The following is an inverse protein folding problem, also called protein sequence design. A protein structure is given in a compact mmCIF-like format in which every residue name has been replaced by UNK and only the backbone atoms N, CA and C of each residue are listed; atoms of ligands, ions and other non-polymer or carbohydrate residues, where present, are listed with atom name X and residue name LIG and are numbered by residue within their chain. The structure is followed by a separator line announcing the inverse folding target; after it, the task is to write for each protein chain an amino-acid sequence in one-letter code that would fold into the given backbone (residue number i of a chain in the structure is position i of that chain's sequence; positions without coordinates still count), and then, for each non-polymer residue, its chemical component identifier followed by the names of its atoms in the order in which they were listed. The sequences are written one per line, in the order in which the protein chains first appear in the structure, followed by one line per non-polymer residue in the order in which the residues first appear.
data_IF_366496086644
#
_entry.id   IF_366496086644
#
_cell.length_a   1.000
_cell.length_b   1.000
_cell.length_c   1.000
_cell.angle_alpha   90.00
_cell.angle_beta   90.00
_cell.angle_gamma   90.00
#
_symmetry.space_group_name_H-M   'P 1'
#
loop_
_entity.id
_entity.type
_entity.pdbx_description
1 polymer ?
#
# COMPACT_ATOMS: atom_id res chain seq x y z
N UNK A 1 35.13 -19.29 -22.80
CA UNK A 1 33.71 -17.75 -22.48
C UNK A 1 34.46 -16.76 -21.33
N UNK A 2 34.71 -15.63 -21.76
CA UNK A 2 35.09 -14.77 -20.80
C UNK A 2 34.62 -14.40 -19.71
N UNK A 3 33.09 -14.62 -19.86
CA UNK A 3 32.15 -14.26 -17.92
C UNK A 3 33.32 -15.28 -17.42
N UNK A 4 33.21 -16.38 -17.65
CA UNK A 4 33.72 -17.27 -16.52
C UNK A 4 35.42 -17.10 -15.74
N UNK A 5 35.93 -16.22 -16.64
CA UNK A 5 37.24 -15.72 -16.22
C UNK A 5 37.17 -14.52 -15.26
N UNK A 6 36.16 -13.45 -15.57
CA UNK A 6 35.36 -12.51 -14.71
C UNK A 6 34.60 -12.72 -13.71
N UNK A 7 33.91 -13.72 -13.34
CA UNK A 7 32.84 -14.01 -12.26
C UNK A 7 32.29 -15.31 -12.52
N UNK A 8 33.24 -16.27 -11.99
CA UNK A 8 32.62 -17.38 -11.89
C UNK A 8 31.70 -18.13 -11.32
N UNK A 9 31.27 -17.62 -10.46
CA UNK A 9 29.76 -17.96 -9.98
C UNK A 9 28.64 -18.35 -10.07
N UNK A 10 28.73 -16.99 -11.48
CA UNK A 10 27.15 -16.73 -11.95
C UNK A 10 27.17 -17.53 -13.00
N UNK A 11 25.83 -18.46 -12.36
CA UNK A 11 25.58 -19.56 -14.02
C UNK A 11 25.42 -18.75 -14.65
N UNK A 12 25.69 -20.00 -16.22
CA UNK A 12 26.02 -19.38 -17.64
C UNK A 12 24.26 -19.80 -18.21
N UNK A 13 23.56 -19.00 -18.59
CA UNK A 13 22.93 -19.51 -19.62
C UNK A 13 22.98 -19.06 -20.95
N UNK A 14 22.63 -20.66 -22.14
CA UNK A 14 22.49 -20.05 -23.26
C UNK A 14 21.14 -19.79 -23.81
N UNK A 15 20.93 -18.57 -24.06
CA UNK A 15 19.94 -18.30 -24.66
C UNK A 15 20.19 -18.01 -26.44
N UNK A 16 19.57 -18.55 -27.31
CA UNK A 16 18.82 -18.69 -28.70
C UNK A 16 17.86 -19.01 -29.23
N UNK A 17 17.48 -19.24 -30.72
CA UNK A 17 16.87 -19.38 -31.24
C UNK A 17 17.39 -20.63 -32.74
N UNK A 18 16.28 -21.04 -33.32
CA UNK A 18 17.16 -21.80 -34.74
C UNK A 18 17.85 -21.46 -35.31
N UNK A 19 17.25 -20.01 -35.95
CA UNK A 19 17.66 -19.26 -36.55
C UNK A 19 19.11 -18.64 -37.04
N UNK A 20 19.26 -18.40 -34.97
CA UNK A 20 20.37 -17.82 -34.84
C UNK A 20 21.87 -19.31 -34.82
N UNK A 21 21.27 -20.37 -34.36
CA UNK A 21 22.08 -21.50 -34.63
C UNK A 21 22.87 -21.47 -35.76
N UNK A 22 21.88 -21.19 -36.92
CA UNK A 22 22.59 -21.44 -38.23
C UNK A 22 23.09 -22.71 -38.95
N UNK A 23 22.01 -23.62 -38.30
CA UNK A 23 22.48 -25.15 -38.56
C UNK A 23 22.95 -25.33 -40.47
N UNK A 24 23.71 -26.21 -40.64
CA UNK A 24 23.91 -26.41 -42.07
C UNK A 24 24.34 -25.32 -43.03
N UNK A 25 24.78 -23.96 -42.32
CA UNK A 25 25.50 -22.87 -42.76
C UNK A 25 26.82 -22.82 -42.92
N UNK A 26 27.64 -22.42 -43.65
CA UNK A 26 29.06 -22.70 -44.04
C UNK A 26 29.50 -21.51 -42.76
N UNK A 27 29.90 -22.13 -41.42
CA UNK A 27 30.79 -21.09 -40.66
C UNK A 27 30.45 -20.58 -39.58
N UNK A 28 30.72 -20.33 -38.58
CA UNK A 28 30.24 -20.30 -37.22
C UNK A 28 29.33 -18.77 -37.25
N UNK A 29 28.01 -18.88 -36.76
CA UNK A 29 27.19 -18.09 -36.36
C UNK A 29 27.66 -17.18 -35.94
N UNK A 30 27.28 -15.75 -36.41
CA UNK A 30 27.67 -14.56 -35.63
C UNK A 30 26.62 -14.47 -33.80
N UNK A 31 25.82 -15.21 -33.74
CA UNK A 31 25.57 -15.27 -32.53
C UNK A 31 25.78 -16.07 -31.55
N UNK A 32 27.04 -16.97 -31.92
CA UNK A 32 27.42 -18.15 -31.06
C UNK A 32 28.51 -17.94 -30.25
N UNK A 33 29.21 -16.40 -30.49
CA UNK A 33 30.64 -16.32 -30.42
C UNK A 33 31.62 -17.26 -30.47
N UNK A 34 31.66 -17.34 -31.79
CA UNK A 34 32.63 -17.93 -32.46
C UNK A 34 32.69 -19.57 -32.76
N UNK A 35 31.47 -20.06 -31.67
CA UNK A 35 30.97 -21.40 -31.86
C UNK A 35 30.37 -21.72 -33.51
N UNK A 36 30.80 -22.54 -33.95
CA UNK A 36 29.94 -23.24 -35.47
C UNK A 36 28.82 -24.15 -34.64
N UNK A 37 28.02 -24.14 -34.96
CA UNK A 37 26.83 -25.65 -34.40
C UNK A 37 26.85 -26.83 -35.04
N UNK A 38 27.60 -26.85 -36.04
CA UNK A 38 27.69 -27.86 -37.52
C UNK A 38 29.34 -28.60 -36.51
N UNK A 39 29.98 -28.21 -35.99
CA UNK A 39 30.85 -29.08 -35.43
C UNK A 39 30.49 -29.99 -34.12
N UNK A 40 29.22 -29.55 -33.52
CA UNK A 40 28.33 -30.46 -32.71
C UNK A 40 27.15 -31.73 -33.27
N UNK A 41 27.17 -31.49 -34.98
CA UNK A 41 25.88 -31.74 -35.63
C UNK A 41 24.59 -31.42 -35.16
N UNK A 42 24.70 -29.99 -35.15
CA UNK A 42 23.32 -29.19 -35.03
C UNK A 42 22.64 -29.76 -33.74
N UNK A 43 23.37 -29.94 -32.93
CA UNK A 43 23.04 -30.33 -31.19
C UNK A 43 23.50 -29.06 -30.30
N UNK A 44 22.61 -28.03 -30.07
CA UNK A 44 22.52 -27.09 -29.25
C UNK A 44 22.90 -27.64 -27.33
N UNK A 45 22.92 -28.64 -27.03
CA UNK A 45 22.82 -29.55 -25.96
C UNK A 45 24.76 -29.68 -25.94
N UNK A 46 24.38 -30.22 -26.75
CA UNK A 46 26.51 -30.49 -26.70
C UNK A 46 27.53 -29.19 -26.91
N UNK A 47 27.00 -28.32 -27.86
CA UNK A 47 27.72 -26.93 -27.49
C UNK A 47 27.63 -25.97 -26.55
N UNK A 48 26.63 -26.55 -25.70
CA UNK A 48 26.45 -25.71 -24.43
C UNK A 48 27.29 -26.58 -23.41
N UNK A 49 27.20 -27.87 -23.51
CA UNK A 49 28.37 -28.45 -22.50
C UNK A 49 29.64 -27.78 -22.96
N UNK A 50 30.30 -27.68 -23.94
CA UNK A 50 31.42 -27.28 -24.71
C UNK A 50 32.13 -25.59 -23.80
N UNK A 51 31.31 -24.62 -23.09
CA UNK A 51 31.35 -23.91 -22.75
C UNK A 51 30.60 -23.54 -21.17
N UNK A 52 30.73 -24.64 -20.58
CA UNK A 52 29.94 -24.96 -19.58
C UNK A 52 28.63 -24.28 -18.87
N UNK A 53 27.67 -23.48 -19.69
CA UNK A 53 26.54 -23.18 -19.71
C UNK A 53 25.75 -24.18 -19.10
N UNK A 54 25.08 -24.00 -17.92
CA UNK A 54 23.63 -25.04 -17.03
C UNK A 54 22.50 -24.98 -17.26
N UNK A 55 22.03 -23.87 -18.38
CA UNK A 55 20.68 -23.70 -18.77
C UNK A 55 20.70 -23.52 -19.97
N UNK A 56 19.81 -24.26 -20.64
CA UNK A 56 19.34 -24.35 -22.39
C UNK A 56 17.99 -22.75 -22.38
N UNK A 57 18.08 -21.85 -22.88
CA UNK A 57 16.92 -21.14 -22.70
C UNK A 57 16.45 -20.81 -24.65
N UNK A 58 16.00 -21.70 -25.00
CA UNK A 58 15.89 -21.50 -26.47
C UNK A 58 13.89 -20.64 -26.69
N UNK A 59 14.00 -19.74 -27.74
CA UNK A 59 12.46 -19.65 -28.36
C UNK A 59 11.79 -20.64 -27.71
N UNK A 60 10.29 -20.89 -27.53
CA UNK A 60 9.44 -21.85 -27.25
C UNK A 60 8.94 -22.71 -28.51
N UNK A 61 9.17 -21.49 -30.12
CA UNK A 61 8.44 -22.35 -31.47
C UNK A 61 9.01 -21.15 -32.43
N UNK A 62 8.25 -21.27 -33.21
CA UNK A 62 8.28 -20.65 -34.85
C UNK A 62 7.01 -21.03 -34.98
N UNK A 63 6.49 -19.72 -35.79
CA UNK A 63 6.84 -18.43 -35.57
C UNK A 63 6.76 -17.53 -34.48
N UNK A 64 8.09 -17.08 -34.27
CA UNK A 64 8.17 -16.87 -32.41
C UNK A 64 7.20 -16.33 -31.91
N UNK A 65 6.52 -15.68 -32.15
CA UNK A 65 5.12 -15.12 -31.82
C UNK A 65 4.21 -16.01 -31.63
N UNK A 66 3.98 -16.95 -32.57
CA UNK A 66 3.06 -18.21 -32.62
C UNK A 66 2.50 -18.74 -31.32
N UNK A 67 1.85 -19.55 -30.83
CA UNK A 67 1.63 -20.41 -29.92
C UNK A 67 1.04 -21.79 -30.37
N UNK A 68 1.17 -22.63 -29.38
CA UNK A 68 0.40 -24.15 -29.74
C UNK A 68 -0.88 -24.44 -30.33
N UNK A 69 -1.57 -22.93 -30.33
CA UNK A 69 -3.03 -23.31 -31.14
C UNK A 69 -3.04 -23.02 -31.95
N UNK A 70 -1.91 -22.39 -33.01
CA UNK A 70 -1.78 -21.67 -33.74
C UNK A 70 -1.14 -22.97 -35.06
N UNK A 71 -1.96 -23.44 -35.94
CA UNK A 71 -1.60 -24.83 -37.36
C UNK A 71 -0.36 -24.64 -37.70
N UNK A 72 0.35 -23.34 -38.05
CA UNK A 72 1.70 -22.86 -38.65
C UNK A 72 2.44 -23.10 -37.63
N UNK A 73 2.57 -23.12 -36.18
CA UNK A 73 2.71 -23.24 -34.81
C UNK A 73 4.35 -24.62 -35.15
N UNK A 74 5.13 -24.45 -34.85
CA UNK A 74 6.10 -25.47 -34.71
C UNK A 74 7.21 -25.87 -33.37
N UNK A 75 7.14 -26.34 -32.52
CA UNK A 75 7.46 -26.42 -31.23
C UNK A 75 9.47 -26.73 -31.68
N UNK A 76 10.06 -25.91 -30.56
CA UNK A 76 11.48 -25.84 -30.83
C UNK A 76 11.42 -26.27 -29.47
N UNK A 77 10.95 -26.43 -28.32
CA UNK A 77 11.04 -27.22 -27.12
C UNK A 77 10.09 -28.28 -27.11
N UNK A 78 10.60 -28.89 -27.03
CA UNK A 78 9.78 -30.66 -26.96
C UNK A 78 10.25 -31.42 -26.22
N UNK A 79 9.43 -32.53 -25.53
CA UNK A 79 9.60 -33.27 -24.05
C UNK A 79 11.01 -34.46 -24.17
N UNK A 80 11.49 -34.55 -25.87
CA UNK A 80 12.23 -35.11 -26.37
C UNK A 80 13.71 -34.08 -25.85
N UNK A 81 13.92 -32.84 -26.07
CA UNK A 81 14.77 -31.62 -26.39
C UNK A 81 14.69 -31.90 -24.73
N UNK A 82 13.79 -31.72 -23.80
CA UNK A 82 13.66 -31.44 -22.51
C UNK A 82 15.00 -32.76 -21.80
N UNK A 83 13.99 -34.10 -22.23
CA UNK A 83 14.46 -35.23 -21.76
C UNK A 83 16.71 -34.60 -22.08
N UNK A 84 16.76 -34.75 -23.13
CA UNK A 84 18.11 -34.87 -23.93
C UNK A 84 19.15 -33.78 -23.28
N UNK A 85 18.58 -32.63 -22.76
CA UNK A 85 19.23 -31.34 -21.85
C UNK A 85 19.05 -31.88 -20.60
N UNK A 86 18.14 -32.58 -19.85
CA UNK A 86 18.32 -33.09 -18.16
C UNK A 86 18.92 -34.42 -18.40
N UNK A 87 19.28 -35.33 -19.15
CA UNK A 87 20.48 -36.01 -19.31
C UNK A 87 21.57 -35.76 -19.24
N UNK A 88 21.99 -34.47 -19.55
CA UNK A 88 23.37 -33.88 -19.89
C UNK A 88 23.31 -32.74 -18.88
N UNK A 89 22.56 -33.03 -17.79
CA UNK A 89 22.41 -32.13 -16.53
C UNK A 89 22.26 -30.09 -16.95
N UNK A 90 21.47 -30.08 -17.88
CA UNK A 90 20.75 -28.95 -18.28
C UNK A 90 19.86 -28.68 -18.41
N UNK A 91 19.31 -27.40 -17.73
CA UNK A 91 17.89 -26.96 -17.58
C UNK A 91 17.43 -26.53 -19.08
N UNK A 92 16.24 -26.24 -18.79
CA UNK A 92 15.76 -26.11 -19.84
C UNK A 92 14.60 -24.70 -19.61
N UNK A 93 14.49 -23.54 -20.31
CA UNK A 93 13.95 -22.87 -19.77
C UNK A 93 13.29 -21.54 -21.26
N UNK A 94 12.76 -22.13 -22.10
CA UNK A 94 12.16 -21.26 -22.77
C UNK A 94 11.72 -19.78 -22.68
N UNK A 95 11.49 -18.97 -23.68
CA UNK A 95 11.29 -17.72 -24.15
C UNK A 95 9.72 -17.47 -25.17
N UNK A 96 9.47 -16.23 -25.37
CA UNK A 96 8.88 -15.82 -24.13
C UNK A 96 7.09 -16.57 -24.61
N UNK A 97 6.81 -16.47 -23.49
CA UNK A 97 5.25 -17.55 -23.36
C UNK A 97 4.29 -16.75 -22.51
N UNK A 98 3.36 -16.28 -23.22
CA UNK A 98 2.18 -15.62 -22.64
C UNK A 98 1.04 -16.43 -22.68
N UNK A 99 0.65 -17.06 -23.55
CA UNK A 99 -0.49 -17.72 -23.10
C UNK A 99 -0.53 -19.06 -22.48
N UNK A 100 -1.71 -19.31 -21.92
CA UNK A 100 -1.77 -20.39 -20.86
C UNK A 100 -1.66 -21.91 -21.66
N UNK A 101 -2.02 -22.41 -22.95
CA UNK A 101 -2.12 -23.52 -23.79
C UNK A 101 -0.63 -23.68 -23.61
N UNK A 102 0.27 -22.96 -24.43
CA UNK A 102 1.68 -22.97 -24.71
C UNK A 102 2.03 -23.25 -23.33
N UNK A 103 2.18 -22.51 -22.11
CA UNK A 103 2.45 -22.47 -20.97
C UNK A 103 2.73 -23.90 -20.10
N UNK A 104 0.71 -24.55 -20.04
CA UNK A 104 0.63 -25.74 -20.26
C UNK A 104 1.41 -26.74 -20.50
N UNK A 105 1.61 -26.78 -22.04
CA UNK A 105 2.35 -28.18 -22.69
C UNK A 105 3.79 -28.04 -22.22
N UNK A 106 4.42 -26.49 -22.47
CA UNK A 106 5.82 -26.60 -21.60
C UNK A 106 5.71 -27.01 -20.35
N UNK A 107 5.10 -26.75 -19.42
CA UNK A 107 5.38 -27.65 -18.40
C UNK A 107 5.13 -28.98 -18.22
N UNK A 108 4.13 -29.85 -18.74
CA UNK A 108 3.74 -31.15 -19.04
C UNK A 108 5.38 -31.62 -19.80
N UNK A 109 5.85 -31.20 -21.03
CA UNK A 109 7.17 -31.39 -21.21
C UNK A 109 8.50 -31.28 -20.38
N UNK A 110 7.97 -31.11 -19.27
CA UNK A 110 9.19 -31.04 -17.96
C UNK A 110 10.25 -29.82 -18.26
N UNK A 111 10.19 -28.92 -18.80
CA UNK A 111 10.82 -27.34 -18.77
C UNK A 111 11.19 -27.21 -16.58
N UNK A 112 12.47 -26.65 -16.84
CA UNK A 112 12.62 -26.04 -15.64
C UNK A 112 12.02 -24.62 -15.05
N UNK A 113 11.74 -23.86 -15.99
CA UNK A 113 11.34 -22.42 -16.04
C UNK A 113 10.59 -21.99 -17.52
N UNK A 114 10.10 -21.34 -17.31
CA UNK A 114 9.12 -20.45 -18.44
C UNK A 114 9.72 -18.78 -18.25
N UNK A 115 10.21 -18.29 -19.15
CA UNK A 115 10.16 -16.44 -19.07
C UNK A 115 8.37 -16.32 -19.97
N UNK A 116 8.52 -15.40 -19.14
CA UNK A 116 7.06 -14.60 -19.82
C UNK A 116 6.67 -13.23 -19.03
N UNK A 117 5.83 -12.77 -20.11
CA UNK A 117 5.08 -11.33 -19.49
C UNK A 117 4.05 -11.46 -18.27
N UNK A 118 3.59 -12.25 -18.31
CA UNK A 118 2.48 -12.76 -17.60
C UNK A 118 2.57 -13.73 -16.57
N UNK A 119 3.45 -13.18 -15.23
CA UNK A 119 4.05 -14.55 -14.46
C UNK A 119 2.73 -14.90 -13.54
N UNK A 120 1.65 -14.18 -13.33
CA UNK A 120 0.34 -14.36 -12.50
C UNK A 120 -0.36 -15.73 -13.59
N UNK A 121 -0.54 -15.43 -15.07
CA UNK A 121 -0.75 -16.91 -15.49
C UNK A 121 -0.12 -17.77 -15.31
N UNK A 122 1.20 -17.98 -15.48
CA UNK A 122 1.96 -18.49 -15.25
C UNK A 122 1.93 -19.75 -13.74
N UNK A 123 1.71 -18.70 -12.43
CA UNK A 123 1.58 -18.90 -11.20
C UNK A 123 0.01 -20.11 -11.77
N UNK A 124 -0.83 -19.60 -12.00
CA UNK A 124 -2.02 -20.49 -12.41
C UNK A 124 -2.05 -21.81 -12.83
N UNK A 125 -1.26 -21.59 -13.88
CA UNK A 125 -0.79 -22.92 -14.41
C UNK A 125 0.15 -24.05 -13.88
N UNK A 126 1.60 -23.43 -13.08
CA UNK A 126 2.19 -23.99 -11.91
C UNK A 126 1.09 -24.65 -10.86
N UNK A 127 -0.02 -23.92 -10.52
CA UNK A 127 -0.48 -24.20 -9.39
C UNK A 127 -1.83 -25.45 -10.29
N UNK A 128 -2.53 -25.12 -11.09
CA UNK A 128 -3.26 -25.93 -11.42
C UNK A 128 -2.43 -27.88 -12.17
N UNK A 129 -1.12 -27.74 -12.32
CA UNK A 129 -0.25 -29.19 -12.65
C UNK A 129 0.05 -29.36 -11.29
N UNK A 130 0.19 -29.12 -10.21
CA UNK A 130 -0.01 -29.46 -8.81
C UNK A 130 1.78 -28.69 -8.98
N UNK A 131 2.17 -28.30 -9.00
CA UNK A 131 3.44 -27.59 -9.42
C UNK A 131 3.73 -26.53 -7.89
N UNK A 132 5.00 -26.79 -7.24
CA UNK A 132 5.26 -26.47 -6.08
C UNK A 132 5.65 -24.63 -6.73
N UNK A 133 4.40 -23.42 -6.18
CA UNK A 133 4.81 -21.83 -6.89
C UNK A 133 5.78 -21.52 -6.54
N UNK A 134 6.47 -20.53 -6.97
CA UNK A 134 7.78 -19.52 -6.26
C UNK A 134 7.35 -19.04 -5.51
N UNK A 135 8.38 -18.63 -4.57
CA UNK A 135 7.74 -18.15 -2.78
C UNK A 135 7.15 -16.65 -4.17
N UNK A 136 6.27 -16.35 -3.41
CA UNK A 136 5.38 -14.64 -3.20
C UNK A 136 6.56 -13.94 -2.44
N UNK A 137 6.63 -13.09 -2.70
CA UNK A 137 7.22 -11.59 -2.10
C UNK A 137 6.27 -10.90 -2.56
N UNK A 138 5.95 -10.70 -0.70
CA UNK A 138 4.69 -9.72 -0.68
C UNK A 138 5.23 -8.12 -1.22
N UNK A 139 4.73 -7.20 -2.29
CA UNK A 139 4.95 -6.40 -2.46
C UNK A 139 5.12 -5.52 -1.25
N UNK A 140 6.01 -4.07 -1.21
CA UNK A 140 5.65 -3.06 -0.08
C UNK A 140 5.12 -2.08 0.13
N UNK A 141 3.79 -2.43 -0.82
CA UNK A 141 2.78 -1.32 -0.69
C UNK A 141 1.72 -1.36 0.71
N UNK A 142 1.76 -0.48 0.97
CA UNK A 142 1.19 -0.54 2.67
C UNK A 142 -0.25 -0.21 2.39
N UNK A 143 -1.33 -1.54 2.67
CA UNK A 143 -2.44 -1.01 2.41
C UNK A 143 -3.20 -1.14 3.76
N UNK A 144 -3.25 0.15 4.04
CA UNK A 144 -4.18 0.48 5.37
C UNK A 144 -5.75 0.50 5.47
N UNK A 145 -6.04 0.03 6.06
CA UNK A 145 -7.83 -0.12 6.74
C UNK A 145 -7.94 0.82 7.64
N UNK A 146 -8.72 2.00 6.86
CA UNK A 146 -8.92 2.97 7.23
C UNK A 146 -10.35 3.08 8.30
N UNK A 147 -9.63 3.35 9.65
CA UNK A 147 -10.75 2.93 10.48
C UNK A 147 -10.86 1.82 10.77
N UNK A 148 -10.44 0.68 10.64
CA UNK A 148 -10.44 -0.91 10.43
C UNK A 148 -11.09 -1.42 9.23
N UNK A 149 -11.77 -0.89 8.16
CA UNK A 149 -12.14 -0.88 7.19
C UNK A 149 -13.43 -0.79 7.42
N UNK A 150 -13.80 0.78 7.44
CA UNK A 150 -15.03 1.17 7.82
C UNK A 150 -16.43 0.83 6.61
N UNK A 151 -15.76 0.65 5.50
CA UNK A 151 -16.60 -0.18 4.32
C UNK A 151 -17.66 -1.08 4.82
N UNK A 152 -16.78 -1.99 5.74
CA UNK A 152 -17.01 -3.65 5.79
C UNK A 152 -17.99 -3.70 7.21
N UNK A 153 -16.92 -3.13 8.47
CA UNK A 153 -17.36 -3.01 9.96
C UNK A 153 -17.69 -1.55 10.26
N UNK A 154 -18.55 -1.34 11.88
CA UNK A 154 -18.34 -0.08 11.87
C UNK A 154 -17.06 0.20 12.78
N UNK A 155 -16.56 1.33 12.16
CA UNK A 155 -15.52 2.39 12.20
C UNK A 155 -15.48 2.26 14.01
N UNK A 156 -13.83 2.28 13.51
CA UNK A 156 -12.57 2.35 15.08
C UNK A 156 -13.19 1.17 16.25
N UNK A 157 -14.01 0.32 15.60
CA UNK A 157 -14.10 -0.43 16.76
C UNK A 157 -13.95 -1.70 17.02
N UNK A 158 -13.62 -2.47 17.56
CA UNK A 158 -12.68 -4.37 18.22
C UNK A 158 -12.71 -4.99 17.22
N UNK A 159 -14.31 -5.08 16.80
CA UNK A 159 -14.84 -5.84 15.49
C UNK A 159 -14.00 -5.62 14.01
N UNK A 160 -13.82 -4.08 13.76
CA UNK A 160 -13.70 -4.03 13.04
C UNK A 160 -12.00 -3.95 12.67
N UNK A 161 -11.29 -3.94 13.47
CA UNK A 161 -9.90 -4.45 13.28
C UNK A 161 -9.42 -5.87 13.65
N UNK A 162 -10.26 -6.86 14.38
CA UNK A 162 -10.36 -7.90 14.37
C UNK A 162 -10.55 -8.46 12.64
N UNK A 163 -11.57 -7.62 12.13
CA UNK A 163 -11.61 -8.44 10.68
C UNK A 163 -10.80 -8.51 9.65
N UNK A 164 -10.46 -7.01 9.82
CA UNK A 164 -9.14 -6.10 9.25
C UNK A 164 -7.90 -7.54 9.41
N UNK A 165 -8.26 -7.65 10.72
CA UNK A 165 -6.73 -8.59 10.99
C UNK A 165 -6.79 -10.45 10.57
N UNK A 166 -7.65 -10.68 10.00
CA UNK A 166 -8.43 -11.75 9.61
C UNK A 166 -7.51 -11.89 7.84
N UNK A 167 -7.67 -10.70 7.37
CA UNK A 167 -6.43 -10.64 5.68
C UNK A 167 -5.20 -10.13 5.79
N UNK A 168 -4.55 -11.41 5.75
CA UNK A 168 -2.95 -11.20 5.73
C UNK A 168 -2.42 -10.53 4.52
N UNK A 169 -3.51 -9.38 3.83
CA UNK A 169 -2.78 -8.52 2.57
C UNK A 169 -2.72 -7.05 3.56
N UNK A 170 -3.38 -6.94 4.27
CA UNK A 170 -3.56 -5.57 5.49
C UNK A 170 -2.56 -5.11 5.65
N UNK A 171 -1.59 -4.29 5.46
CA UNK A 171 -0.53 -4.07 6.12
C UNK A 171 -0.32 -3.41 7.41
N UNK A 172 -1.39 -2.48 7.24
CA UNK A 172 -1.61 -1.49 8.32
C UNK A 172 -2.88 -1.27 8.72
N UNK A 173 -3.35 -1.28 9.97
CA UNK A 173 -4.41 -0.87 10.84
C UNK A 173 -4.73 0.90 10.98
N UNK A 174 -5.32 1.69 10.30
CA UNK A 174 -5.28 3.33 10.18
C UNK A 174 -6.49 2.82 11.33
N UNK A 175 -6.19 4.35 12.58
CA UNK A 175 -7.15 4.54 13.61
C UNK A 175 -7.56 5.56 14.25
N UNK A 176 -8.23 6.66 14.30
CA UNK A 176 -8.09 7.70 15.35
C UNK A 176 -8.26 7.63 16.66
N UNK A 177 -7.90 8.86 17.43
CA UNK A 177 -7.74 8.98 19.20
C UNK A 177 -8.36 9.87 19.73
N UNK A 178 -8.92 10.05 20.61
CA UNK A 178 -9.59 10.90 21.46
C UNK A 178 -8.96 11.24 22.91
N UNK A 179 -9.05 12.06 23.91
CA UNK A 179 -8.89 11.67 25.11
C UNK A 179 -10.11 11.97 26.22
N UNK A 180 -10.31 11.14 27.14
CA UNK A 180 -11.81 11.63 27.94
C UNK A 180 -10.97 12.57 28.79
N UNK A 181 -11.91 12.70 29.35
CA UNK A 181 -12.14 13.68 30.55
C UNK A 181 -11.47 13.25 32.11
N UNK A 182 -11.44 11.70 32.10
CA UNK A 182 -10.03 10.78 32.84
C UNK A 182 -8.97 10.00 32.38
N UNK A 183 -8.73 11.23 31.18
CA UNK A 183 -7.41 10.94 30.74
C UNK A 183 -7.37 10.14 30.11
N UNK A 184 -7.87 8.90 29.51
CA UNK A 184 -8.07 7.58 29.10
C UNK A 184 -7.72 7.92 27.10
N UNK A 185 -7.05 7.41 26.72
CA UNK A 185 -7.07 7.46 24.89
C UNK A 185 -8.24 6.43 24.68
N UNK A 186 -8.87 6.91 23.84
CA UNK A 186 -10.11 6.00 23.12
C UNK A 186 -9.99 6.16 21.31
N UNK A 187 -10.41 5.83 21.38
CA UNK A 187 -10.49 4.93 19.46
C UNK A 187 -11.67 5.60 18.87
N UNK A 188 -11.71 6.71 18.27
CA UNK A 188 -12.82 7.50 17.39
C UNK A 188 -12.40 8.52 16.43
N UNK A 189 -13.24 8.89 15.39
CA UNK A 189 -12.91 9.99 14.57
C UNK A 189 -12.83 11.14 15.11
N UNK A 190 -14.59 11.28 15.56
CA UNK A 190 -14.56 13.14 15.75
C UNK A 190 -14.64 13.32 17.44
N UNK A 191 -13.87 14.66 17.30
CA UNK A 191 -13.97 15.34 18.81
C UNK A 191 -15.17 15.22 19.21
N UNK A 192 -16.06 15.21 18.96
CA UNK A 192 -17.22 14.76 19.64
C UNK A 192 -18.12 13.41 19.45
N UNK A 193 -19.07 12.15 20.84
CA UNK A 193 -19.77 11.29 20.11
C UNK A 193 -20.51 11.80 19.15
N UNK A 194 -20.43 11.05 17.48
CA UNK A 194 -21.22 11.19 16.75
C UNK A 194 -22.16 10.48 16.57
N UNK A 195 -23.35 10.91 16.64
CA UNK A 195 -24.41 10.22 16.45
C UNK A 195 -24.94 9.56 14.97
N UNK A 196 -24.25 9.33 14.23
CA UNK A 196 -24.47 8.51 13.14
C UNK A 196 -24.07 7.87 12.98
N UNK A 197 -22.91 7.41 13.85
CA UNK A 197 -22.65 6.14 14.31
C UNK A 197 -23.10 5.63 15.60
N UNK A 198 -22.97 6.06 16.63
CA UNK A 198 -22.95 6.22 17.89
C UNK A 198 -24.55 6.16 18.27
N UNK A 199 -24.87 5.30 19.65
CA UNK A 199 -26.43 6.08 20.08
C UNK A 199 -26.52 5.36 21.36
N UNK A 200 -27.07 6.31 22.17
CA UNK A 200 -27.16 6.28 23.70
C UNK A 200 -28.06 5.23 24.08
N UNK A 201 -27.71 4.07 25.12
CA UNK A 201 -28.03 3.37 25.70
C UNK A 201 -28.88 3.32 26.84
N UNK A 202 -27.94 3.21 27.74
CA UNK A 202 -28.32 3.82 29.26
C UNK A 202 -27.12 4.42 30.19
N UNK A 203 -27.29 5.63 31.00
CA UNK A 203 -26.25 6.36 31.46
C UNK A 203 -25.60 5.50 32.39
N UNK A 204 -24.34 6.13 32.96
CA UNK A 204 -23.47 5.03 33.78
C UNK A 204 -23.85 4.77 34.81
N UNK A 205 -24.53 6.06 35.70
CA UNK A 205 -25.41 5.88 36.66
C UNK A 205 -27.08 6.50 36.96
N UNK A 206 -27.78 6.41 37.37
CA UNK A 206 -28.89 6.29 37.79
C UNK A 206 -29.01 8.46 37.73
N UNK A 207 -29.69 8.51 36.90
CA UNK A 207 -29.80 10.42 36.67
C UNK A 207 -28.49 11.04 36.83
N UNK A 208 -27.52 10.52 36.17
CA UNK A 208 -26.38 11.00 35.14
C UNK A 208 -26.49 12.65 34.65
N UNK A 209 -26.66 13.68 35.19
CA UNK A 209 -27.13 15.05 34.60
C UNK A 209 -26.57 15.46 32.83
N UNK A 210 -25.14 14.22 32.86
CA UNK A 210 -24.93 14.56 31.51
C UNK A 210 -25.21 13.39 30.40
N UNK A 211 -26.41 12.62 30.42
CA UNK A 211 -27.23 11.78 30.13
C UNK A 211 -27.86 12.39 29.27
N UNK A 212 -28.05 12.61 27.92
CA UNK A 212 -27.64 11.99 27.13
C UNK A 212 -26.32 11.92 26.51
N UNK A 213 -25.09 11.47 26.01
CA UNK A 213 -24.01 11.61 25.75
C UNK A 213 -23.42 11.85 23.99
N UNK A 214 -24.59 10.93 23.57
CA UNK A 214 -24.39 11.53 22.19
C UNK A 214 -24.60 12.88 21.27
N UNK A 215 -23.10 13.32 20.78
CA UNK A 215 -23.35 14.62 20.72
C UNK A 215 -22.06 15.77 21.50
N UNK A 216 -21.83 14.97 22.65
CA UNK A 216 -20.61 15.79 23.40
C UNK A 216 -19.37 15.56 23.02
N UNK A 217 -18.88 16.33 23.81
CA UNK A 217 -17.17 16.33 23.27
C UNK A 217 -16.77 14.91 24.32
N UNK A 218 -16.08 14.51 23.46
CA UNK A 218 -15.16 13.66 23.74
C UNK A 218 -14.44 13.35 25.32
N UNK A 219 -13.53 14.79 25.40
CA UNK A 219 -12.69 15.27 26.33
C UNK A 219 -13.82 15.68 27.83
N UNK A 220 -15.35 15.54 27.65
CA UNK A 220 -15.94 16.08 29.11
C UNK A 220 -16.65 14.95 29.41
N UNK A 221 -16.50 13.59 28.21
CA UNK A 221 -16.99 12.30 29.41
C UNK A 221 -15.76 11.56 29.76
N UNK A 222 -16.02 10.87 30.57
CA UNK A 222 -15.32 9.63 31.27
C UNK A 222 -15.14 9.07 30.28
N UNK A 223 -14.19 7.74 30.37
CA UNK A 223 -14.24 6.29 29.66
C UNK A 223 -15.43 5.18 30.01
N UNK A 224 -15.92 5.36 31.17
CA UNK A 224 -17.37 5.30 32.12
C UNK A 224 -18.35 4.98 30.88
N UNK A 225 -18.84 6.34 31.06
CA UNK A 225 -19.43 7.13 29.98
C UNK A 225 -19.77 7.02 28.95
N UNK A 226 -18.37 6.85 27.61
CA UNK A 226 -18.24 6.27 26.85
C UNK A 226 -18.60 4.94 26.39
N UNK A 227 -18.24 4.53 27.65
CA UNK A 227 -18.51 2.64 27.70
C UNK A 227 -19.93 2.43 27.19
N UNK A 228 -20.92 2.90 27.54
CA UNK A 228 -22.35 2.79 27.79
C UNK A 228 -22.75 2.90 26.21
N UNK A 229 -22.15 3.48 25.35
CA UNK A 229 -22.90 3.37 23.47
C UNK A 229 -22.60 2.06 22.67
N UNK A 230 -23.78 2.13 22.10
CA UNK A 230 -23.59 1.63 21.33
C UNK A 230 -23.35 2.34 20.01
N UNK A 231 -22.08 2.12 19.41
CA UNK A 231 -21.90 2.49 18.11
C UNK A 231 -21.05 1.39 17.12
N UNK A 232 -21.57 0.03 17.25
CA UNK A 232 -21.96 -0.96 16.09
C UNK A 232 -23.12 -1.06 15.53
N UNK A 233 -24.46 -0.91 16.09
CA UNK A 233 -25.51 -0.97 15.37
C UNK A 233 -26.17 -0.48 14.67
N UNK A 234 -25.87 1.06 14.42
CA UNK A 234 -25.82 2.21 13.36
C UNK A 234 -24.99 1.52 11.65
N UNK A 235 -25.90 1.51 10.85
CA UNK A 235 -24.87 1.89 9.31
C UNK A 235 -25.28 2.83 8.67
N UNK A 236 -24.43 3.30 8.49
CA UNK A 236 -24.11 4.39 7.79
C UNK A 236 -25.14 4.64 6.40
N UNK A 237 -26.08 5.53 5.62
CA UNK A 237 -26.05 5.52 4.66
C UNK A 237 -25.14 5.76 3.54
N UNK A 238 -24.38 6.12 3.69
CA UNK A 238 -22.71 6.01 2.28
C UNK A 238 -21.67 4.70 2.80
N UNK A 239 -22.19 4.12 3.56
CA UNK A 239 -21.90 2.84 3.71
C UNK A 239 -23.02 1.64 3.83
N UNK A 240 -23.85 1.30 2.86
CA UNK A 240 -24.99 0.55 2.68
C UNK A 240 -24.91 -0.91 2.89
N UNK A 241 -23.31 -1.48 2.45
CA UNK A 241 -22.99 -2.74 2.80
C UNK A 241 -22.00 -2.83 3.59
N UNK A 242 -21.69 -2.21 4.65
CA UNK A 242 -21.19 -2.59 6.10
C UNK A 242 -22.07 -3.54 7.09
N UNK A 243 -21.71 -4.19 7.71
CA UNK A 243 -22.47 -5.12 8.32
C UNK A 243 -22.22 -4.48 10.03
N UNK A 244 -23.09 -4.62 10.43
CA UNK A 244 -23.64 -3.89 11.57
C UNK A 244 -23.19 -5.08 12.38
N UNK A 245 -23.07 -4.61 13.36
CA UNK A 245 -22.28 -5.46 14.84
C UNK A 245 -22.66 -4.37 16.27
N UNK A 246 -24.17 -5.39 16.76
CA UNK A 246 -24.95 -4.63 17.47
C UNK A 246 -24.01 -5.10 19.17
N UNK A 247 -23.96 -3.67 19.65
CA UNK A 247 -23.39 -3.47 21.14
C UNK A 247 -21.82 -3.31 20.43
N UNK A 248 -20.80 -3.30 19.53
CA UNK A 248 -20.09 -3.08 19.43
C UNK A 248 -19.72 -1.07 20.36
N UNK A 249 -18.76 -0.76 20.81
CA UNK A 249 -18.38 0.09 21.84
C UNK A 249 -16.73 1.21 20.95
N UNK A 250 -17.01 2.19 21.84
CA UNK A 250 -15.55 2.71 21.33
C UNK A 250 -14.66 1.96 22.01
N UNK A 251 -13.33 1.63 21.65
CA UNK A 251 -12.55 1.04 22.17
C UNK A 251 -11.00 2.01 23.03
N UNK A 252 -10.47 1.78 24.01
CA UNK A 252 -8.98 2.28 24.58
C UNK A 252 -8.39 1.94 23.73
N UNK A 253 -7.50 3.05 23.53
CA UNK A 253 -6.31 2.36 22.82
C UNK A 253 -5.54 0.75 23.06
N UNK A 254 -5.18 0.83 24.22
CA UNK A 254 -4.97 -0.48 24.97
C UNK A 254 -5.75 -1.61 24.80
N UNK A 255 -6.84 -1.71 24.76
CA UNK A 255 -7.87 -2.70 24.10
C UNK A 255 -7.44 -3.10 22.54
N UNK A 256 -6.86 -2.03 21.50
CA UNK A 256 -6.61 -2.16 20.36
C UNK A 256 -5.36 -2.65 19.97
N UNK A 257 -4.40 -2.46 20.95
CA UNK A 257 -2.97 -3.06 21.34
C UNK A 257 -3.58 -4.53 21.47
N UNK A 258 -4.01 -4.42 22.49
CA UNK A 258 -4.30 -6.36 23.22
C UNK A 258 -5.12 -6.85 22.04
N UNK A 259 -5.65 -6.76 21.12
CA UNK A 259 -6.21 -7.43 20.50
C UNK A 259 -5.44 -7.76 19.06
N UNK A 260 -4.58 -6.74 18.81
CA UNK A 260 -3.09 -6.83 17.64
C UNK A 260 -2.45 -8.15 18.12
N UNK A 261 -2.13 -7.58 19.93
CA UNK A 261 -0.87 -8.53 19.86
C UNK A 261 -2.22 -10.25 20.23
N UNK A 262 -2.84 -10.11 20.71
CA UNK A 262 -3.67 -11.39 20.82
C UNK A 262 -3.80 -12.12 19.36
N UNK A 263 -3.96 -11.46 18.17
CA UNK A 263 -3.68 -12.08 16.54
C UNK A 263 -2.80 -12.84 16.13
N UNK A 264 -1.81 -12.61 16.89
CA UNK A 264 -0.66 -13.18 16.71
C UNK A 264 0.09 -12.48 15.23
N UNK A 265 -0.21 -11.64 14.87
CA UNK A 265 0.27 -10.94 13.33
C UNK A 265 1.23 -10.04 13.64
N UNK A 266 2.58 -10.32 13.62
CA UNK A 266 3.78 -9.60 14.31
C UNK A 266 4.02 -8.63 12.56
N UNK A 267 3.46 -8.83 11.80
CA UNK A 267 3.73 -8.01 10.55
C UNK A 267 2.93 -6.67 9.90
N UNK A 268 1.58 -6.64 10.62
CA UNK A 268 0.90 -5.46 11.05
C UNK A 268 1.07 -3.82 11.58
N UNK A 269 1.40 -2.76 11.36
CA UNK A 269 2.29 -2.31 11.55
C UNK A 269 -0.24 -1.21 12.32
N UNK A 270 0.35 -0.17 12.80
CA UNK A 270 -0.66 0.81 13.41
C UNK A 270 -0.78 2.22 12.88
N UNK A 271 -1.06 3.39 12.09
CA UNK A 271 -1.01 4.27 11.84
C UNK A 271 -2.29 5.06 12.92
N UNK A 272 -1.53 5.67 13.61
CA UNK A 272 -2.88 6.39 14.77
C UNK A 272 -3.08 7.87 14.37
N UNK A 273 -4.06 8.43 14.17
CA UNK A 273 -4.50 9.79 14.41
C UNK A 273 -4.61 10.80 15.81
N UNK A 274 -4.26 11.54 16.20
CA UNK A 274 -4.71 12.57 16.98
C UNK A 274 -5.52 13.44 16.48
N UNK A 275 -7.17 12.93 17.19
CA UNK A 275 -7.90 14.23 16.66
C UNK A 275 -7.91 15.41 16.92
N UNK A 276 -7.34 16.31 16.94
CA UNK A 276 -7.48 17.63 17.40
C UNK A 276 -7.02 19.08 16.47
N UNK A 277 -7.65 19.86 16.53
CA UNK A 277 -7.72 20.99 15.75
C UNK A 277 -6.72 22.42 16.58
N UNK A 278 -6.09 22.81 16.09
CA UNK A 278 -5.00 24.55 16.42
C UNK A 278 -6.32 25.46 16.43
N UNK A 279 -7.27 25.62 16.01
CA UNK A 279 -8.42 26.60 15.52
C UNK A 279 -9.26 26.59 17.24
N UNK A 280 -9.66 25.57 17.40
CA UNK A 280 -10.43 25.58 18.79
C UNK A 280 -9.96 24.50 20.00
N UNK A 281 -10.20 25.09 20.78
CA UNK A 281 -9.99 24.40 21.86
C UNK A 281 -10.95 23.42 22.65
N UNK A 282 -11.63 22.46 22.27
CA UNK A 282 -12.37 21.49 22.38
C UNK A 282 -11.76 19.62 22.46
N UNK A 283 -10.48 19.51 22.70
CA UNK A 283 -9.94 18.31 22.79
C UNK A 283 -9.36 18.72 24.16
N UNK A 284 -8.26 17.55 24.74
CA UNK A 284 -7.45 17.59 25.71
C UNK A 284 -5.98 19.10 24.72
N UNK A 285 -5.25 19.83 25.43
CA UNK A 285 -4.13 20.40 24.86
C UNK A 285 -3.19 19.31 24.31
N UNK A 286 -2.66 19.75 23.40
CA UNK A 286 -2.36 18.63 22.12
C UNK A 286 -0.62 17.99 23.02
N UNK A 287 0.19 18.65 24.10
CA UNK A 287 0.93 18.25 24.61
C UNK A 287 0.42 17.24 25.93
N UNK A 288 -0.47 17.64 26.24
CA UNK A 288 -0.87 16.12 27.26
C UNK A 288 -1.34 15.02 26.51
N UNK A 289 -2.26 15.49 25.00
CA UNK A 289 -2.96 14.50 24.06
C UNK A 289 -1.53 13.60 23.62
N UNK A 290 -0.57 14.19 23.30
CA UNK A 290 0.12 13.42 22.39
C UNK A 290 1.18 12.80 23.56
N UNK A 291 1.33 13.72 24.85
CA UNK A 291 2.23 12.80 25.76
C UNK A 291 1.47 11.29 25.82
N UNK A 292 0.40 11.76 26.49
CA UNK A 292 -0.45 10.45 26.52
C UNK A 292 -0.63 9.10 25.60
N UNK A 293 -0.62 9.44 24.20
CA UNK A 293 -0.09 8.69 22.93
C UNK A 293 1.04 7.92 23.25
N UNK A 294 2.21 8.80 23.42
CA UNK A 294 3.47 8.16 23.27
C UNK A 294 3.82 7.52 24.55
N UNK A 295 2.99 8.04 25.45
CA UNK A 295 3.45 6.70 27.03
C UNK A 295 2.43 5.53 26.38
N UNK A 296 1.04 4.97 25.54
CA UNK A 296 0.79 4.30 25.82
C UNK A 296 0.83 3.40 24.58
N UNK A 297 1.46 3.97 23.31
CA UNK A 297 2.31 3.17 22.61
C UNK A 297 3.50 2.47 23.20
N UNK A 298 4.07 3.04 24.12
CA UNK A 298 5.98 3.02 24.59
C UNK A 298 5.07 1.55 25.47
N UNK A 299 4.24 1.76 26.49
CA UNK A 299 3.65 0.93 27.72
C UNK A 299 3.47 -0.54 26.85
N UNK A 300 2.42 -0.39 25.76
CA UNK A 300 1.98 -1.62 24.76
C UNK A 300 3.22 -2.46 23.83
N UNK A 301 4.75 -1.40 24.19
CA UNK A 301 5.63 -2.28 23.14
C UNK A 301 5.58 -2.53 21.73
N UNK A 302 5.02 -0.96 20.66
CA UNK A 302 4.15 -1.24 19.97
C UNK A 302 5.52 0.07 19.03
N UNK A 303 6.85 0.74 19.79
CA UNK A 303 7.11 1.65 18.83
C UNK A 303 7.67 2.14 17.38
N UNK A 304 8.16 -0.08 17.12
CA UNK A 304 8.17 -0.08 15.89
C UNK A 304 7.49 -0.45 15.09
N UNK A 305 5.94 -0.55 15.37
CA UNK A 305 5.12 -1.01 14.40
C UNK A 305 3.67 0.12 14.81
N UNK A 306 4.18 1.21 14.68
CA UNK A 306 3.45 2.41 14.95
C UNK A 306 4.00 3.59 14.14
N UNK A 307 2.98 4.15 13.31
CA UNK A 307 2.92 5.73 12.93
C UNK A 307 2.03 6.34 13.62
N UNK A 308 3.18 7.38 13.99
CA UNK A 308 1.90 8.71 14.39
C UNK A 308 1.23 10.09 13.36
N UNK A 309 0.58 9.84 13.22
CA UNK A 309 -0.05 11.22 12.30
C UNK A 309 -0.91 12.01 13.06
N UNK A 310 -1.01 13.52 12.35
CA UNK A 310 -1.94 14.37 12.56
C UNK A 310 -1.99 15.49 11.62
N UNK A 311 -3.07 16.28 11.44
CA UNK A 311 -3.16 17.50 10.56
C UNK A 311 -2.63 18.49 11.06
N UNK A 312 -2.69 18.08 13.26
CA UNK A 312 -1.79 19.61 13.84
C UNK A 312 -0.89 18.86 14.00
N UNK A 313 0.42 19.28 13.19
CA UNK A 313 1.72 19.18 13.04
C UNK A 313 2.65 19.38 14.21
N UNK A 314 1.95 20.13 15.26
CA UNK A 314 2.67 20.04 16.57
C UNK A 314 2.68 18.85 17.56
N UNK A 315 1.24 17.71 16.86
CA UNK A 315 1.29 16.48 17.29
C UNK A 315 2.74 15.77 16.87
N UNK A 316 3.16 15.81 15.60
CA UNK A 316 3.97 14.96 15.06
C UNK A 316 5.48 15.35 15.84
N UNK A 317 5.70 16.67 15.45
CA UNK A 317 6.88 17.33 16.33
C UNK A 317 7.03 16.77 17.63
N UNK A 318 6.45 17.08 18.20
CA UNK A 318 6.38 16.64 19.70
C UNK A 318 6.33 15.52 19.86
N UNK A 319 5.47 14.29 19.07
CA UNK A 319 6.02 12.77 19.27
C UNK A 319 7.56 12.35 19.11
N UNK A 320 8.18 13.24 18.00
CA UNK A 320 9.52 12.98 17.54
C UNK A 320 10.24 13.51 18.84
N UNK A 321 9.99 14.49 19.61
CA UNK A 321 10.71 14.50 20.87
C UNK A 321 10.62 14.15 21.94
N UNK A 322 8.98 13.18 21.69
CA UNK A 322 9.27 12.66 23.43
C UNK A 322 10.06 11.06 22.84
N UNK A 323 9.74 10.02 21.62
CA UNK A 323 10.14 9.26 20.99
C UNK A 323 11.13 9.38 19.56
N UNK A 324 12.41 9.65 19.61
CA UNK A 324 12.53 9.91 18.39
C UNK A 324 12.69 8.54 17.15
N UNK A 325 12.67 7.33 17.86
CA UNK A 325 12.40 6.04 17.42
C UNK A 325 10.47 5.82 16.41
N UNK A 326 9.75 7.04 16.55
CA UNK A 326 8.11 6.36 16.69
C UNK A 326 8.35 7.57 14.73
N UNK A 327 8.27 6.69 13.84
CA UNK A 327 7.83 7.29 12.53
C UNK A 327 6.59 8.35 12.47
N UNK A 328 6.75 9.42 11.84
CA UNK A 328 5.63 10.68 11.79
C UNK A 328 4.93 10.75 11.04
N UNK A 329 3.97 11.24 10.38
CA UNK A 329 3.22 10.85 9.24
C UNK A 329 2.33 12.53 9.21
N UNK A 330 2.58 13.73 8.14
CA UNK A 330 1.93 14.54 8.06
C UNK A 330 0.83 14.36 7.47
N UNK A 331 -0.48 14.80 8.20
CA UNK A 331 -1.42 14.92 7.36
C UNK A 331 -2.04 16.12 6.35
N UNK A 332 -2.21 16.39 5.31
CA UNK A 332 -2.28 17.37 4.89
C UNK A 332 -3.82 17.48 4.19
N UNK A 333 -4.78 18.26 4.38
CA UNK A 333 -5.59 18.91 4.27
C UNK A 333 -5.77 19.59 2.99
N UNK A 334 -5.85 19.59 1.77
CA UNK A 334 -5.38 21.06 1.04
C UNK A 334 -5.98 20.70 -0.57
N UNK A 335 -7.40 22.12 -1.03
CA UNK A 335 -7.50 22.46 -1.97
C UNK A 335 -7.10 23.40 -2.41
N UNK A 336 -8.06 23.82 -3.75
CA UNK A 336 -7.68 25.32 -4.55
C UNK A 336 -8.08 26.68 -4.25
N UNK A 337 -8.33 27.55 -4.48
CA UNK A 337 -8.11 28.86 -4.70
C UNK A 337 -9.98 28.90 -4.11
N UNK A 338 -10.65 28.31 -4.33
CA UNK A 338 -12.51 28.43 -4.30
C UNK A 338 -12.96 27.83 -2.98
N UNK A 339 -11.80 26.90 -2.56
CA UNK A 339 -12.02 26.02 -0.98
C UNK A 339 -11.67 26.74 -0.49
N UNK A 340 -10.04 27.27 -0.50
CA UNK A 340 -9.36 27.62 0.71
C UNK A 340 -9.40 29.47 0.81
N UNK A 341 -10.52 29.97 0.84
CA UNK A 341 -10.89 31.34 0.90
C UNK A 341 -10.53 32.00 1.84
N UNK A 342 -11.16 31.37 3.27
CA UNK A 342 -10.92 32.05 4.48
C UNK A 342 -10.10 30.73 5.59
N UNK A 343 -9.20 31.42 6.35
CA UNK A 343 -8.88 30.54 7.57
C UNK A 343 -9.47 29.25 7.63
N UNK A 344 -11.10 29.72 8.12
CA UNK A 344 -12.24 28.74 8.47
C UNK A 344 -11.92 27.72 7.64
N UNK A 345 -11.91 27.50 6.48
CA UNK A 345 -11.83 26.52 5.61
C UNK A 345 -10.81 25.43 5.81
N UNK A 346 -9.73 25.45 6.80
CA UNK A 346 -9.09 24.83 7.74
C UNK A 346 -8.02 24.36 6.91
N UNK A 347 -7.68 24.65 5.24
CA UNK A 347 -6.65 24.25 4.59
C UNK A 347 -5.33 24.26 5.69
N UNK A 348 -4.76 23.40 5.05
CA UNK A 348 -3.33 22.83 5.92
C UNK A 348 -2.00 23.60 5.68
N UNK A 349 -1.98 23.55 4.46
CA UNK A 349 -1.08 24.10 3.70
C UNK A 349 -1.06 26.11 3.39
N UNK A 350 -1.74 26.27 2.23
CA UNK A 350 -2.34 27.78 1.75
C UNK A 350 -3.86 27.40 2.40
N UNK A 351 -3.83 28.03 4.22
CA UNK A 351 -4.92 28.76 4.97
C UNK A 351 -5.42 29.81 4.18
N UNK A 352 -4.88 30.61 3.30
CA UNK A 352 -5.96 31.70 2.12
C UNK A 352 -4.80 31.37 1.05
N UNK A 353 -5.65 31.46 0.02
CA UNK A 353 -4.69 30.84 -1.18
C UNK A 353 -4.41 31.67 -1.93
N UNK A 354 -3.31 32.07 -2.19
CA UNK A 354 -2.32 32.83 -2.67
C UNK A 354 -2.19 34.40 -1.68
N UNK A 355 -2.62 34.33 -0.31
CA UNK A 355 -2.30 35.18 0.84
C UNK A 355 -1.28 34.53 1.52
N UNK A 356 0.22 35.29 1.30
CA UNK A 356 1.65 34.86 2.13
C UNK A 356 1.31 35.58 3.42
N UNK A 357 0.45 36.56 3.96
CA UNK A 357 0.43 37.49 5.11
C UNK A 357 -0.47 36.51 5.96
N UNK A 358 -1.19 35.38 5.46
CA UNK A 358 -1.91 34.22 6.00
C UNK A 358 -0.96 32.89 6.32
N UNK A 359 -0.63 32.82 7.62
CA UNK A 359 0.57 31.49 8.02
C UNK A 359 -0.89 30.12 8.09
N UNK A 360 -0.72 28.68 7.65
CA UNK A 360 -1.72 27.92 8.48
C UNK A 360 -1.50 27.49 9.85
N UNK A 361 -2.22 27.39 10.77
CA UNK A 361 -2.00 26.80 12.19
C UNK A 361 -1.75 25.39 12.18
N UNK A 362 -2.15 24.66 11.26
CA UNK A 362 -1.89 23.34 11.02
C UNK A 362 -0.42 22.68 11.13
N UNK A 363 0.18 23.39 10.11
CA UNK A 363 1.72 23.36 10.00
C UNK A 363 2.35 23.99 11.33
N UNK A 364 1.76 24.33 12.41
CA UNK A 364 2.39 24.57 13.44
C UNK A 364 3.06 25.94 13.23
N UNK A 365 4.30 25.78 13.55
CA UNK A 365 5.50 27.37 13.26
C UNK A 365 6.25 27.18 11.78
N UNK A 366 5.81 26.27 10.87
CA UNK A 366 6.47 25.99 9.54
C UNK A 366 5.88 26.68 8.92
N UNK A 367 5.66 27.79 7.64
CA UNK A 367 5.45 28.64 7.21
C UNK A 367 5.11 28.05 5.34
N UNK A 368 4.69 27.26 5.18
CA UNK A 368 4.30 27.10 3.46
C UNK A 368 4.98 27.98 2.63
N UNK A 369 4.98 29.44 3.01
CA UNK A 369 5.20 30.24 1.86
C UNK A 369 6.83 30.54 1.65
N UNK A 370 7.40 29.76 2.96
CA UNK A 370 8.97 30.21 3.18
C UNK A 370 9.29 28.87 1.69
N UNK A 371 8.38 27.63 2.01
CA UNK A 371 8.84 26.37 1.46
C UNK A 371 8.23 26.32 0.09
N UNK A 372 7.06 26.45 -0.10
CA UNK A 372 6.56 26.29 -1.80
C UNK A 372 6.72 24.80 -2.43
N UNK A 373 6.94 23.95 -1.08
CA UNK A 373 7.30 22.23 -1.39
C UNK A 373 6.67 21.28 -0.68
N UNK A 374 6.12 20.77 -0.71
CA UNK A 374 5.37 19.65 0.40
C UNK A 374 6.76 18.79 1.02
N UNK A 375 7.46 18.47 -0.08
CA UNK A 375 8.41 17.44 0.32
C UNK A 375 9.48 18.43 1.36
N UNK A 376 9.71 19.62 1.15
CA UNK A 376 10.81 20.54 2.02
C UNK A 376 10.14 20.69 3.75
N UNK A 377 8.80 20.74 3.50
CA UNK A 377 8.32 21.52 4.34
C UNK A 377 7.40 20.07 5.31
N UNK A 378 7.51 19.10 5.01
CA UNK A 378 6.87 18.03 5.79
C UNK A 378 8.73 17.27 6.26
N UNK A 379 9.70 17.33 5.69
CA UNK A 379 10.96 16.89 6.67
C UNK A 379 11.59 17.97 7.13
N UNK A 380 11.12 19.76 6.93
CA UNK A 380 11.56 20.31 8.40
C UNK A 380 10.51 20.09 9.27
N UNK A 381 9.20 19.37 9.22
CA UNK A 381 8.40 18.74 10.23
C UNK A 381 9.08 17.48 10.26
N UNK A 382 10.41 17.10 10.27
CA UNK A 382 10.62 15.79 10.54
C UNK A 382 10.02 14.50 10.74
N UNK A 383 8.64 14.37 9.74
CA UNK A 383 8.18 13.41 9.23
C UNK A 383 8.37 12.44 8.40
N UNK A 384 8.29 11.10 8.45
CA UNK A 384 8.84 10.36 7.67
C UNK A 384 7.75 10.22 6.14
N UNK A 385 6.81 9.93 6.29
CA UNK A 385 5.44 10.39 5.63
C UNK A 385 4.64 11.36 5.30
N UNK A 386 4.20 11.32 3.90
CA UNK A 386 3.23 12.55 3.56
C UNK A 386 2.07 11.59 3.27
N UNK A 387 1.08 12.49 3.57
CA UNK A 387 -0.30 11.77 3.61
C UNK A 387 -1.46 13.30 3.39
N UNK A 388 -2.19 12.74 2.65
CA UNK A 388 -2.96 13.66 1.64
C UNK A 388 -4.04 13.56 0.99
N UNK A 389 -5.25 14.05 1.07
CA UNK A 389 -6.36 13.79 0.00
C UNK A 389 -5.30 13.77 -1.18
N UNK A 390 -5.61 12.68 -2.35
CA UNK A 390 -5.11 12.18 -3.76
C UNK A 390 -5.01 13.17 -4.30
N UNK A 391 -5.50 14.28 -4.62
CA UNK A 391 -4.53 15.24 -5.78
C UNK A 391 -4.17 16.27 -5.33
N UNK A 392 -3.33 16.10 -4.05
CA UNK A 392 -2.49 17.00 -3.64
C UNK A 392 -1.49 16.53 -4.83
N UNK A 393 -1.21 14.90 -5.22
CA UNK A 393 -0.02 14.42 -5.51
C UNK A 393 0.11 14.44 -7.14
N UNK A 394 -1.51 14.68 -7.45
CA UNK A 394 -1.41 14.51 -9.11
C UNK A 394 -1.18 15.52 -9.46
N UNK A 395 -0.12 15.74 -10.64
CA UNK A 395 0.24 16.84 -11.01
C UNK A 395 -1.01 17.58 -12.80
N UNK A 396 -1.75 16.28 -13.06
CA UNK A 396 -1.98 16.05 -14.10
C UNK A 396 -3.94 15.83 -14.17
N UNK A 397 -4.00 16.75 -13.09
CA UNK A 397 -5.62 16.78 -12.68
C UNK A 397 -6.45 17.47 -14.04
N UNK A 398 -7.29 17.17 -14.26
CA UNK A 398 -8.28 17.86 -15.19
C UNK A 398 -9.18 18.84 -14.27
N UNK A 399 -9.76 19.67 -14.79
CA UNK A 399 -11.07 20.29 -13.83
C UNK A 399 -12.34 19.34 -14.10
N UNK A 400 -12.64 19.15 -12.88
CA UNK A 400 -13.79 18.31 -12.45
C UNK A 400 -14.55 18.86 -11.69
N UNK A 401 -15.78 19.61 -12.06
CA UNK A 401 -16.82 20.23 -10.72
C UNK A 401 -17.38 18.81 -9.90
N UNK A 402 -18.25 18.76 -8.83
CA UNK A 402 -18.77 17.81 -8.02
C UNK A 402 -19.19 18.28 -6.62
N UNK A 403 -20.18 18.10 -6.12
CA UNK A 403 -20.54 18.82 -5.20
C UNK A 403 -20.05 17.52 -3.95
N UNK A 404 -19.80 16.33 -4.51
CA UNK A 404 -18.78 15.30 -3.86
C UNK A 404 -17.39 16.66 -3.71
N UNK A 405 -16.60 16.40 -2.94
CA UNK A 405 -15.19 17.17 -3.19
C UNK A 405 -14.33 16.47 -3.39
N UNK A 406 -14.65 14.56 -3.00
CA UNK A 406 -13.63 13.59 -3.16
C UNK A 406 -13.30 13.86 -5.05
N UNK A 407 -14.30 13.61 -5.68
CA UNK A 407 -14.79 13.52 -7.10
C UNK A 407 -14.27 15.07 -7.74
N UNK A 408 -13.62 16.37 -6.94
CA UNK A 408 -13.29 17.48 -7.55
C UNK A 408 -12.17 17.28 -8.12
N UNK A 409 -11.53 17.48 -8.96
CA UNK A 409 -10.24 17.74 -9.98
C UNK A 409 -10.00 18.80 -10.42
N UNK A 410 -8.89 19.86 -10.04
CA UNK A 410 -8.34 20.76 -10.38
C UNK A 410 -6.64 20.90 -10.41
N UNK A 411 -5.57 21.50 -11.43
CA UNK A 411 -4.36 21.40 -11.43
C UNK A 411 -4.19 22.42 -10.10
N UNK A 412 -4.98 23.26 -9.22
CA UNK A 412 -4.30 23.84 -8.50
C UNK A 412 -4.55 23.51 -7.18
N UNK A 413 -5.10 22.36 -7.05
CA UNK A 413 -4.75 21.04 -6.00
C UNK A 413 -3.47 20.72 -5.40
N UNK A 414 -2.73 20.19 -6.72
CA UNK A 414 -1.41 20.09 -7.29
C UNK A 414 -0.54 20.68 -5.82
N UNK A 415 0.25 20.19 -4.70
CA UNK A 415 1.03 21.24 -4.09
C UNK A 415 2.47 20.50 -4.26
N UNK A 416 2.92 19.71 -4.87
CA UNK A 416 4.18 18.98 -5.35
C UNK A 416 4.93 18.79 -4.42
N UNK A 417 5.92 18.50 -4.89
CA UNK A 417 6.45 17.72 -5.96
C UNK A 417 6.30 16.72 -6.43
N UNK A 418 6.17 16.17 -7.24
CA UNK A 418 5.85 15.17 -7.68
C UNK A 418 6.38 14.00 -7.22
N UNK A 419 5.29 12.40 -6.86
CA UNK A 419 5.92 11.13 -5.90
C UNK A 419 7.37 10.99 -5.74
N UNK A 420 7.70 10.67 -7.63
CA UNK A 420 9.27 10.20 -7.46
C UNK A 420 10.22 11.35 -6.78
N UNK A 421 9.82 12.44 -6.72
CA UNK A 421 10.81 13.58 -6.14
C UNK A 421 10.89 13.54 -4.36
N UNK A 422 9.63 13.52 -3.79
CA UNK A 422 9.50 12.97 -2.43
C UNK A 422 10.32 11.55 -2.41
N UNK A 423 10.21 11.13 -2.97
CA UNK A 423 10.62 9.50 -2.78
C UNK A 423 12.33 9.28 -2.68
N UNK A 424 12.52 10.14 -3.95
CA UNK A 424 14.32 10.20 -4.51
C UNK A 424 14.79 11.18 -3.57
N UNK A 425 14.33 12.39 -3.84
CA UNK A 425 15.02 13.99 -2.96
C UNK A 425 14.88 13.99 -1.69
N UNK A 426 13.74 13.55 -1.39
CA UNK A 426 13.17 14.10 -0.11
C UNK A 426 13.15 12.82 1.03
N UNK A 427 13.15 11.38 0.20
CA UNK A 427 12.92 9.79 1.21
C UNK A 427 11.80 10.19 1.70
N UNK A 428 10.66 10.20 1.18
CA UNK A 428 9.39 10.58 2.71
C UNK A 428 8.79 9.28 1.33
N UNK A 429 7.96 8.38 2.54
CA UNK A 429 6.87 7.42 1.48
C UNK A 429 5.95 8.67 1.31
N UNK A 430 4.94 8.30 0.25
CA UNK A 430 3.87 9.07 0.12
C UNK A 430 2.84 7.78 0.45
N UNK A 431 1.34 8.30 1.35
CA UNK A 431 0.36 7.77 1.38
C UNK A 431 -1.10 8.26 1.88
N UNK A 432 -1.44 8.46 0.25
CA UNK A 432 -2.93 9.19 0.31
C UNK A 432 -3.97 8.77 0.72
N UNK A 433 -5.19 9.33 1.40
CA UNK A 433 -6.03 9.25 2.20
C UNK A 433 -7.45 10.02 1.45
N UNK A 434 -8.76 9.42 1.19
CA UNK A 434 -9.26 7.50 1.72
C UNK A 434 -9.92 7.78 0.21
N UNK A 435 -8.62 6.76 -0.52
CA UNK A 435 -9.20 6.18 -1.69
C UNK A 435 -10.22 4.87 -1.92
N UNK A 436 -11.64 5.17 -2.48
CA UNK A 436 -12.06 4.08 -2.00
C UNK A 436 -13.35 3.57 -3.70
N UNK A 437 -12.61 4.42 -4.64
CA UNK A 437 -12.97 4.34 -6.12
C UNK A 437 -11.92 3.35 -6.80
N UNK A 438 -12.15 2.30 -7.45
CA UNK A 438 -11.19 1.46 -8.24
C UNK A 438 -10.16 2.29 -9.12
N UNK A 439 -11.01 3.42 -9.69
CA UNK A 439 -10.29 3.61 -10.96
C UNK A 439 -9.66 4.68 -10.02
N UNK A 440 -9.78 5.63 -9.41
CA UNK A 440 -9.06 6.76 -8.70
C UNK A 440 -7.74 5.78 -7.91
N UNK A 441 -8.23 4.80 -7.12
CA UNK A 441 -7.03 3.89 -6.65
C UNK A 441 -5.85 3.74 -7.86
N UNK A 442 -5.95 3.02 -8.56
CA UNK A 442 -5.16 2.96 -9.96
C UNK A 442 -4.53 4.21 -10.48
N UNK A 443 -5.46 5.14 -10.13
CA UNK A 443 -5.08 6.61 -10.85
C UNK A 443 -3.76 6.61 -9.43
N UNK A 444 -3.96 6.36 -8.47
CA UNK A 444 -3.09 6.90 -7.34
C UNK A 444 -2.16 6.02 -7.65
N UNK A 445 -1.59 4.28 -7.94
CA UNK A 445 -1.00 3.71 -8.28
C UNK A 445 0.04 3.89 -9.12
N UNK A 446 -0.97 4.61 -10.32
CA UNK A 446 0.26 4.89 -11.49
C UNK A 446 1.26 5.86 -11.07
N UNK A 447 0.62 6.96 -10.00
CA UNK A 447 1.51 8.23 -9.44
C UNK A 447 3.00 7.44 -8.73
N UNK A 448 2.40 6.11 -8.42
CA UNK A 448 3.99 5.59 -7.55
C UNK A 448 3.98 5.41 -6.10
N UNK A 449 2.85 5.58 -5.41
CA UNK A 449 2.70 5.65 -4.33
C UNK A 449 2.87 4.95 -3.41
N UNK A 450 3.60 4.87 -1.98
CA UNK A 450 4.14 3.78 -1.41
C UNK A 450 2.98 2.73 -0.68
N UNK A 451 1.56 3.88 -0.42
CA UNK A 451 0.63 2.80 -0.15
C UNK A 451 -0.32 3.72 -0.26
N UNK A 452 -2.15 3.21 0.05
CA UNK A 452 -3.09 4.01 0.46
C UNK A 452 -4.16 3.27 1.55
N UNK A 453 -4.55 4.72 2.06
CA UNK A 453 -5.68 4.42 3.29
C UNK A 453 -7.36 4.39 2.35
N UNK A 454 -7.79 3.13 2.99
CA UNK A 454 -9.08 3.44 2.38
C UNK A 454 -10.06 2.52 3.01
N UNK A 455 -10.96 2.92 2.75
CA UNK A 455 -12.24 2.52 4.00
C UNK A 455 -12.84 0.96 3.24
N UNK A 456 -12.34 0.75 2.48
CA UNK A 456 -12.91 -0.50 1.47
C UNK A 456 -11.74 -1.51 1.04
N UNK A 457 -10.33 -1.70 1.70
CA UNK A 457 -9.12 -2.27 1.93
C UNK A 457 -9.33 -3.92 1.00
N UNK A 458 -10.45 -4.32 1.16
CA UNK A 458 -11.05 -5.60 -0.23
C UNK A 458 -10.37 -4.96 -1.69
N UNK A 459 -10.99 -4.01 -1.82
CA UNK A 459 -11.58 -3.57 -3.39
C UNK A 459 -10.05 -2.94 -3.20
N UNK A 460 -9.10 -2.19 -2.45
CA UNK A 460 -7.89 -1.77 -3.25
C UNK A 460 -7.29 -3.19 -2.96
N UNK A 461 -7.06 -4.13 -2.47
CA UNK A 461 -6.28 -5.87 -2.59
C UNK A 461 -6.39 -5.96 -4.01
N UNK A 462 -8.23 -5.86 -4.20
CA UNK A 462 -8.41 -6.62 -5.70
C UNK A 462 -7.52 -5.94 -6.63
N UNK A 463 -7.73 -3.92 -6.88
CA UNK A 463 -6.54 -3.57 -7.30
C UNK A 463 -5.42 -4.11 -7.91
N UNK A 464 -5.02 -4.12 -6.72
CA UNK A 464 -2.85 -4.25 -6.33
C UNK A 464 -2.81 -5.92 -6.85
N UNK A 465 -3.85 -6.70 -6.67
CA UNK A 465 -3.30 -8.25 -7.65
C UNK A 465 -3.16 -7.76 -8.79
N UNK A 466 -4.04 -7.30 -9.28
CA UNK A 466 -4.33 -6.60 -10.82
C UNK A 466 -3.32 -5.85 -11.49
N UNK A 467 -2.74 -5.25 -10.57
CA UNK A 467 -1.52 -4.74 -11.31
C UNK A 467 0.03 -5.29 -10.91
N UNK A 468 -0.12 -6.70 -10.47
CA UNK A 468 0.99 -7.25 -9.57
C UNK A 468 1.56 -6.87 -8.76
N UNK A 469 0.97 -5.92 -7.40
CA UNK A 469 1.73 -5.98 -6.68
C UNK A 469 0.94 -6.22 -5.22
N UNK A 470 0.46 -7.76 -5.46
CA UNK A 470 0.10 -8.29 -4.51
C UNK A 470 0.03 -9.85 -5.19
#
# INVERSE_FOLDING_TARGET
MRMRQVESRLPLVALTNYDFLQVGQPGASPWLGGIDIDDFGGDPIRAIRSFGATTFSPVQGFPQNGTVTDSAYRPCVTRELVRHAHANGIKVVPWTVDDIPTMSKLVDDGVDGIITDYPDRLRTVLASHGRRLPQAYASPFDVQAHRGGRATRPENTLPAFAHALENPAISTLELDTGVTADGQLVVLHDRTVNGSHCADTAPVRPRDPQFPYVGDLVRDLTLAQLKTLDCGSRTPADHPRQVAVPGARIPTLAEVFALVGSSGRTDVALNIETKISPLVADTAPYQIFTRTLVREIQRAGFTDRVTVQSFDWRTIRYARQLDRRLETVALIWQYGPAECTTAADECSLRAVYGDPTVKSLWTGDLDWWRHHDVGALVRAAGAGTVSANWQVHDPRQPVVASADWYLRQNPAYFHGPQVAVLQDRYRLKVVPYTVNDATVMQRVIDLGVDGIISDDPDLLIGVLIRNGLR
#
